data_IF_323233338596
#
_entry.id   IF_323233338596
#
_cell.length_a   1.000
_cell.length_b   1.000
_cell.length_c   1.000
_cell.angle_alpha   90.00
_cell.angle_beta   90.00
_cell.angle_gamma   90.00
#
_symmetry.space_group_name_H-M   'P 1'
#
loop_
_entity.id
_entity.type
_entity.pdbx_description
1 polymer ?
#
# COMPACT_ATOMS: atom_id res chain seq x y z
N UNK A 1 18.53 1.04 -5.65
CA UNK A 1 17.33 1.52 -6.14
C UNK A 1 16.35 0.81 -6.97
N UNK A 2 16.65 -0.09 -7.55
CA UNK A 2 15.66 -0.73 -8.46
C UNK A 2 15.02 -1.89 -7.74
N UNK A 3 15.95 -2.41 -6.91
CA UNK A 3 15.83 -3.78 -5.64
C UNK A 3 14.51 -3.01 -4.60
N UNK A 4 14.52 -1.84 -4.50
CA UNK A 4 13.69 -1.46 -3.21
C UNK A 4 12.36 -0.75 -4.19
N UNK A 5 12.45 -0.12 -5.19
CA UNK A 5 11.10 0.08 -5.93
C UNK A 5 10.32 -1.55 -6.41
N UNK A 6 11.11 -2.37 -6.58
CA UNK A 6 10.61 -3.77 -6.58
C UNK A 6 9.71 -4.50 -5.51
N UNK A 7 10.33 -3.67 -4.06
CA UNK A 7 9.80 -4.57 -2.63
C UNK A 7 8.91 -3.62 -2.31
N UNK A 8 8.80 -1.93 -2.30
CA UNK A 8 7.81 -1.08 -2.35
C UNK A 8 6.30 -1.44 -3.30
N UNK A 9 6.66 -1.71 -4.52
CA UNK A 9 5.50 -2.25 -5.23
C UNK A 9 5.18 -3.19 -4.68
N UNK A 10 5.50 -4.89 -4.46
CA UNK A 10 4.99 -5.70 -4.00
C UNK A 10 4.26 -5.38 -2.84
N UNK A 11 4.88 -4.96 -1.94
CA UNK A 11 3.95 -4.47 -0.47
C UNK A 11 2.41 -3.68 -1.14
N UNK A 12 2.93 -2.56 -1.96
CA UNK A 12 1.68 -2.03 -1.95
C UNK A 12 0.84 -3.14 -2.71
N UNK A 13 0.88 -3.58 -3.56
CA UNK A 13 0.19 -4.47 -4.03
C UNK A 13 -0.62 -5.36 -3.08
N UNK A 14 -0.12 -5.73 -2.05
CA UNK A 14 -0.49 -6.77 -0.46
C UNK A 14 -1.01 -6.17 -0.01
N UNK A 15 -1.15 -5.07 0.18
CA UNK A 15 -2.14 -3.87 0.79
C UNK A 15 -3.30 -3.60 -0.13
N UNK A 16 -3.06 -3.41 -1.06
CA UNK A 16 -4.72 -3.48 -1.87
C UNK A 16 -5.08 -4.99 -1.98
N UNK A 17 -4.52 -5.55 -2.25
CA UNK A 17 -5.42 -6.80 -2.21
C UNK A 17 -6.20 -6.65 -0.60
N UNK A 18 -5.50 -7.05 0.60
CA UNK A 18 -6.19 -7.21 1.95
C UNK A 18 -6.82 -5.75 2.05
N UNK A 19 -7.06 -4.46 1.13
CA UNK A 19 -8.16 -3.75 1.18
C UNK A 19 -9.20 -4.26 0.35
N UNK A 20 -9.30 -4.48 -0.85
CA UNK A 20 -10.56 -5.19 -1.63
C UNK A 20 -10.67 -6.50 -1.04
N UNK A 21 -10.38 -7.68 0.20
CA UNK A 21 -10.88 -8.31 0.70
C UNK A 21 -11.71 -7.87 1.53
N UNK A 22 -11.09 -6.92 2.47
CA UNK A 22 -11.85 -5.97 3.84
C UNK A 22 -12.85 -5.64 3.41
N UNK A 23 -13.16 -4.94 2.26
CA UNK A 23 -14.09 -4.29 1.81
C UNK A 23 -15.05 -5.21 1.02
N UNK A 24 -14.76 -6.19 0.54
CA UNK A 24 -15.98 -7.41 0.21
C UNK A 24 -16.13 -8.20 1.55
N UNK A 25 -15.68 -8.34 2.41
CA UNK A 25 -16.28 -9.18 3.64
C UNK A 25 -16.89 -7.62 4.57
N UNK A 26 -17.40 -6.77 4.08
CA UNK A 26 -18.01 -6.02 4.82
C UNK A 26 -17.69 -6.15 6.63
N UNK A 27 -16.05 -5.93 6.79
CA UNK A 27 -15.54 -5.60 7.63
C UNK A 27 -16.14 -4.60 8.24
N UNK A 28 -15.98 -4.30 9.80
CA UNK A 28 -15.76 -3.25 10.74
C UNK A 28 -15.49 -1.62 10.20
N UNK A 29 -15.68 -0.84 9.72
CA UNK A 29 -14.95 0.54 8.98
C UNK A 29 -13.30 0.82 9.32
N UNK A 30 -13.29 0.21 11.02
CA UNK A 30 -11.59 0.36 11.78
C UNK A 30 -11.05 -0.72 10.90
N UNK A 31 -11.11 -1.70 10.77
CA UNK A 31 -10.62 -3.04 10.14
C UNK A 31 -10.20 -2.42 8.68
N UNK A 32 -10.62 -1.81 7.83
CA UNK A 32 -11.06 -1.05 6.45
C UNK A 32 -10.00 -0.16 6.15
N UNK A 33 -10.36 0.48 7.36
CA UNK A 33 -8.99 2.18 7.55
C UNK A 33 -7.91 2.12 7.67
N UNK A 34 -7.45 0.74 8.46
CA UNK A 34 -6.07 0.55 8.69
C UNK A 34 -5.23 -0.17 7.30
N UNK A 35 -5.66 -1.24 6.56
CA UNK A 35 -4.85 -1.17 5.40
C UNK A 35 -5.15 0.00 4.12
N UNK A 36 -5.91 0.37 4.56
CA UNK A 36 -6.02 1.99 3.14
C UNK A 36 -4.98 3.17 4.30
N UNK A 37 -4.62 3.22 5.25
CA UNK A 37 -3.76 4.17 5.49
C UNK A 37 -2.17 3.71 5.25
N UNK A 38 -1.96 2.64 5.69
CA UNK A 38 -0.98 1.91 5.00
C UNK A 38 -0.56 1.36 3.34
N UNK A 39 -1.66 1.28 2.59
CA UNK A 39 -1.13 1.49 1.05
C UNK A 39 -1.24 3.32 0.50
N UNK A 40 -1.39 4.33 1.50
CA UNK A 40 -0.97 5.21 1.30
C UNK A 40 -0.04 5.97 1.39
N UNK A 41 0.37 5.27 2.70
CA UNK A 41 1.94 5.33 3.05
C UNK A 41 3.32 5.35 2.27
N UNK A 42 2.66 3.89 1.96
CA UNK A 42 3.94 2.81 0.74
C UNK A 42 3.63 3.34 -0.42
N UNK A 43 2.10 3.61 -0.63
CA UNK A 43 2.25 4.75 -2.19
C UNK A 43 2.74 5.87 -2.37
N UNK A 44 2.94 6.55 -1.72
CA UNK A 44 3.79 7.87 -1.27
C UNK A 44 5.20 7.71 -1.54
N UNK A 45 5.98 6.37 -0.59
CA UNK A 45 7.20 5.93 -0.54
C UNK A 45 7.42 5.55 -1.94
N UNK A 46 6.70 5.06 -2.66
CA UNK A 46 6.92 4.41 -4.13
C UNK A 46 6.96 5.93 -5.15
N UNK A 47 6.00 6.59 -5.09
CA UNK A 47 6.23 7.95 -5.57
C UNK A 47 7.79 8.43 -5.10
N UNK A 48 8.12 8.91 -4.26
CA UNK A 48 9.45 9.59 -3.62
C UNK A 48 10.68 9.09 -3.96
N UNK A 49 10.62 7.55 -4.19
CA UNK A 49 11.87 7.18 -4.83
C UNK A 49 11.91 6.73 -6.56
N UNK A 50 10.57 6.62 -7.38
CA UNK A 50 10.70 7.14 -8.41
C UNK A 50 10.86 8.41 -8.70
N UNK A 51 10.47 9.17 -8.35
CA UNK A 51 11.21 10.62 -8.72
C UNK A 51 12.79 10.92 -8.03
N UNK A 52 13.09 10.14 -7.43
CA UNK A 52 14.66 10.07 -7.16
C UNK A 52 15.00 10.89 -5.92
N UNK A 53 13.47 11.50 -5.24
CA UNK A 53 13.96 12.64 -3.73
C UNK A 53 14.84 11.97 -2.77
N UNK A 54 14.91 10.73 -2.70
CA UNK A 54 15.72 9.80 -1.70
C UNK A 54 16.81 8.96 -2.44
#
# INVERSE_FOLDING_TARGET
MLFLKICVSITSLLFLILLIISVKLKRNFEVTIVPLFLFIANFILFLLIQFNIF
#
